data_IF_101207929523
#
_entry.id   IF_101207929523
#
_cell.length_a   1.000
_cell.length_b   1.000
_cell.length_c   1.000
_cell.angle_alpha   90.00
_cell.angle_beta   90.00
_cell.angle_gamma   90.00
#
_symmetry.space_group_name_H-M   'P 1'
#
loop_
_entity.id
_entity.type
_entity.pdbx_description
1 polymer ?
#
# COMPACT_ATOMS: atom_id res chain seq x y z
N UNK A 1 21.79 -28.78 -31.62
CA UNK A 1 20.95 -27.67 -31.81
C UNK A 1 19.51 -27.55 -30.66
N UNK A 2 19.85 -26.73 -29.64
CA UNK A 2 19.01 -26.66 -28.50
C UNK A 2 19.21 -25.29 -28.05
N UNK A 3 18.45 -24.15 -28.33
CA UNK A 3 18.91 -22.89 -28.19
C UNK A 3 17.47 -21.94 -28.29
N UNK A 4 16.57 -22.82 -27.22
CA UNK A 4 15.42 -22.44 -26.91
C UNK A 4 15.70 -22.34 -25.15
N UNK A 5 14.58 -21.45 -24.41
CA UNK A 5 14.62 -21.50 -23.06
C UNK A 5 15.65 -20.64 -22.24
N UNK A 6 15.30 -19.60 -22.63
CA UNK A 6 16.06 -18.10 -21.83
C UNK A 6 14.86 -17.25 -22.10
N UNK A 7 13.72 -16.85 -22.38
CA UNK A 7 12.68 -16.22 -22.18
C UNK A 7 11.55 -15.62 -21.46
N UNK A 8 11.66 -16.50 -20.43
CA UNK A 8 10.22 -16.60 -19.65
C UNK A 8 10.53 -15.73 -18.65
N UNK A 9 11.41 -15.65 -18.07
CA UNK A 9 11.74 -14.93 -16.22
C UNK A 9 11.77 -13.18 -16.52
N UNK A 10 12.49 -13.06 -17.48
CA UNK A 10 12.41 -11.58 -17.71
C UNK A 10 11.12 -10.83 -16.86
N UNK A 11 9.55 -11.48 -17.84
CA UNK A 11 8.83 -10.66 -17.52
C UNK A 11 7.65 -10.41 -16.12
N UNK A 12 8.28 -11.73 -15.27
CA UNK A 12 7.93 -11.88 -14.18
C UNK A 12 8.14 -10.70 -13.19
N UNK A 13 9.48 -10.59 -13.52
CA UNK A 13 10.45 -9.32 -12.43
C UNK A 13 9.48 -8.28 -12.68
N UNK A 14 9.45 -7.49 -14.13
CA UNK A 14 8.68 -6.40 -14.55
C UNK A 14 7.45 -6.22 -13.67
N UNK A 15 6.62 -7.11 -13.97
CA UNK A 15 5.05 -7.25 -12.75
C UNK A 15 5.48 -6.85 -11.56
N UNK A 16 6.52 -7.82 -10.87
CA UNK A 16 6.55 -7.22 -8.98
C UNK A 16 6.62 -5.68 -9.07
N UNK A 17 7.84 -5.01 -9.81
CA UNK A 17 8.29 -4.01 -9.96
C UNK A 17 7.51 -3.19 -10.17
N UNK A 18 6.52 -3.17 -11.02
CA UNK A 18 5.41 -2.28 -11.59
C UNK A 18 4.67 -2.37 -10.46
N UNK A 19 4.43 -2.93 -9.85
CA UNK A 19 3.32 -3.19 -8.90
C UNK A 19 3.73 -2.36 -7.34
N UNK A 20 5.11 -2.85 -6.99
CA UNK A 20 5.70 -1.86 -5.81
C UNK A 20 5.66 -0.13 -6.36
N UNK A 21 5.70 0.36 -7.68
CA UNK A 21 6.24 1.41 -8.06
C UNK A 21 4.67 2.10 -7.37
N UNK A 22 3.67 1.56 -8.12
CA UNK A 22 1.87 1.68 -8.33
C UNK A 22 2.01 1.93 -6.98
N UNK A 23 1.91 1.17 -5.63
CA UNK A 23 1.80 1.13 -4.16
C UNK A 23 2.73 2.02 -3.38
N UNK A 24 3.76 2.51 -3.98
CA UNK A 24 4.74 3.59 -3.47
C UNK A 24 3.52 4.88 -3.64
N UNK A 25 3.48 5.16 -5.09
CA UNK A 25 2.61 6.40 -5.28
C UNK A 25 1.88 6.60 -4.77
N UNK A 26 1.03 5.32 -4.76
CA UNK A 26 -0.72 5.43 -4.18
C UNK A 26 -0.42 5.93 -2.94
N UNK A 27 0.41 5.36 -1.71
CA UNK A 27 0.16 5.85 -0.76
C UNK A 27 1.11 7.18 -0.24
N UNK A 28 1.92 7.72 -0.93
CA UNK A 28 2.47 9.01 -0.98
C UNK A 28 1.68 10.09 -0.96
N UNK A 29 0.70 9.66 -2.31
CA UNK A 29 -0.46 11.02 -2.82
C UNK A 29 -1.48 11.16 -1.45
N UNK A 30 -1.59 9.78 -0.58
CA UNK A 30 -2.43 9.27 0.13
C UNK A 30 -2.34 10.36 1.41
N UNK A 31 -1.00 9.79 1.60
CA UNK A 31 -0.46 10.91 3.20
C UNK A 31 -0.45 12.46 2.68
N UNK A 32 0.00 12.71 1.67
CA UNK A 32 -0.08 13.85 1.16
C UNK A 32 -1.49 14.96 1.19
N UNK A 33 -1.93 14.37 1.06
CA UNK A 33 -3.76 14.77 0.32
C UNK A 33 -4.26 14.68 1.59
N UNK A 34 -4.46 13.70 2.26
CA UNK A 34 -5.35 13.28 3.39
C UNK A 34 -4.73 13.61 4.84
N UNK A 35 -3.67 13.15 4.94
CA UNK A 35 -2.69 13.42 6.29
C UNK A 35 -2.11 14.42 6.32
N UNK A 36 -2.07 15.32 5.59
CA UNK A 36 -1.31 16.29 5.12
C UNK A 36 -0.04 16.81 6.18
N UNK A 37 0.84 15.82 6.15
CA UNK A 37 2.03 15.34 6.67
C UNK A 37 3.50 15.58 5.80
N UNK A 38 4.13 16.29 6.07
CA UNK A 38 5.47 16.27 5.66
C UNK A 38 6.26 15.07 6.09
N UNK A 39 6.53 13.68 5.09
CA UNK A 39 7.30 13.07 5.86
C UNK A 39 8.66 12.35 5.51
N UNK A 40 9.77 12.15 5.79
CA UNK A 40 10.61 11.81 5.08
C UNK A 40 10.59 9.98 4.95
N UNK A 41 10.14 9.73 4.04
CA UNK A 41 10.50 8.40 3.55
C UNK A 41 11.57 7.26 3.87
N UNK A 42 11.67 6.45 4.83
CA UNK A 42 13.30 5.61 5.08
C UNK A 42 12.75 4.44 4.33
N UNK A 43 11.74 3.84 4.20
CA UNK A 43 12.01 2.42 4.32
C UNK A 43 10.19 2.31 3.05
N UNK A 44 9.94 1.22 2.22
CA UNK A 44 9.05 0.69 1.65
C UNK A 44 9.36 -1.01 2.00
N UNK A 45 8.55 -1.70 2.15
CA UNK A 45 8.07 -3.23 2.58
C UNK A 45 7.62 -3.63 0.99
N UNK A 46 7.90 -4.70 0.96
CA UNK A 46 6.89 -5.51 -0.24
C UNK A 46 5.53 -5.42 -0.56
N UNK A 47 4.80 -5.47 -1.90
CA UNK A 47 3.80 -5.56 -1.51
C UNK A 47 3.44 -7.01 -1.70
N UNK A 48 2.34 -6.97 -0.79
CA UNK A 48 1.94 -8.46 -0.56
C UNK A 48 0.01 -8.36 -0.41
N UNK A 49 -0.99 -9.07 -0.81
CA UNK A 49 -1.77 -9.48 -0.94
C UNK A 49 -2.38 -9.97 0.45
N UNK A 50 -3.52 -9.41 0.81
CA UNK A 50 -5.00 -10.05 2.49
C UNK A 50 -5.80 -10.40 2.01
N UNK A 51 -6.73 -11.36 2.41
CA UNK A 51 -7.74 -11.75 2.03
C UNK A 51 -8.53 -12.06 3.78
N UNK A 52 -8.00 -11.07 4.77
CA UNK A 52 -8.20 -11.69 6.24
C UNK A 52 -9.52 -10.50 6.43
N UNK A 53 -9.06 -8.80 5.79
CA UNK A 53 -9.74 -7.79 6.33
C UNK A 53 -11.45 -7.99 6.39
N UNK A 54 -12.08 -7.95 7.18
CA UNK A 54 -13.52 -7.80 6.98
C UNK A 54 -13.66 -6.69 7.19
N UNK A 55 -15.01 -5.79 6.84
CA UNK A 55 -15.52 -4.68 6.71
C UNK A 55 -15.64 -4.25 7.91
N UNK A 56 -15.62 -4.54 9.01
CA UNK A 56 -15.86 -4.39 10.19
C UNK A 56 -14.26 -3.94 11.35
N UNK A 57 -13.24 -4.51 10.46
CA UNK A 57 -11.79 -4.04 10.88
C UNK A 57 -11.24 -3.19 10.13
N UNK A 58 -11.70 -3.19 8.97
CA UNK A 58 -11.62 -1.33 7.80
C UNK A 58 -12.69 -0.28 8.63
N UNK A 59 -13.94 -0.71 9.06
CA UNK A 59 -14.35 0.51 9.84
C UNK A 59 -13.46 1.10 11.17
N UNK A 60 -13.00 0.08 12.01
CA UNK A 60 -12.53 0.10 13.09
C UNK A 60 -11.25 1.11 12.90
N UNK A 61 -10.44 0.56 11.68
CA UNK A 61 -9.14 1.12 11.11
C UNK A 61 -9.69 2.62 10.93
N UNK A 62 -10.75 2.94 10.33
CA UNK A 62 -11.03 4.30 9.55
C UNK A 62 -11.08 4.85 10.86
N UNK A 63 -12.47 4.29 11.34
CA UNK A 63 -12.89 5.30 12.75
C UNK A 63 -11.53 5.76 13.73
N UNK A 64 -10.45 5.01 13.73
CA UNK A 64 -9.47 5.68 14.51
C UNK A 64 -8.65 6.82 13.93
N UNK A 65 -8.28 6.94 12.63
CA UNK A 65 -7.83 7.86 11.66
C UNK A 65 -8.23 9.25 11.85
N UNK A 66 -9.53 9.12 11.75
CA UNK A 66 -10.61 10.33 11.66
C UNK A 66 -11.51 10.50 10.59
N UNK A 67 -12.45 11.66 10.86
CA UNK A 67 -13.72 11.24 10.52
C UNK A 67 -13.50 11.76 9.09
N UNK A 68 -12.55 13.01 8.89
CA UNK A 68 -11.75 13.61 7.59
C UNK A 68 -11.08 12.82 6.68
N UNK A 69 -10.70 11.98 6.86
CA UNK A 69 -9.90 10.98 5.58
C UNK A 69 -10.87 10.74 4.75
N UNK A 70 -10.65 10.73 3.08
CA UNK A 70 -11.68 10.33 2.22
C UNK A 70 -10.92 8.75 2.42
N UNK A 71 -11.27 7.46 1.78
CA UNK A 71 -10.79 6.25 1.20
C UNK A 71 -11.56 5.22 0.20
N UNK A 72 -10.62 5.31 -0.86
CA UNK A 72 -10.86 4.55 -1.42
C UNK A 72 -12.30 3.08 -1.40
N UNK A 73 -12.96 3.07 -1.90
CA UNK A 73 -14.25 2.57 -1.75
C UNK A 73 -13.32 0.86 -2.47
N UNK A 74 -14.09 0.21 -1.71
CA UNK A 74 -13.42 -1.27 -2.14
C UNK A 74 -14.30 -2.32 -3.03
N UNK A 75 -14.10 -3.16 -3.52
CA UNK A 75 -15.06 -4.22 -3.95
C UNK A 75 -14.28 -5.49 -3.96
N UNK A 76 -14.76 -6.76 -3.36
CA UNK A 76 -13.98 -7.96 -2.84
C UNK A 76 -13.49 -7.88 -1.67
N UNK A 77 -12.64 -9.54 -1.63
CA UNK A 77 -12.26 -9.70 0.07
C UNK A 77 -10.48 -9.56 -0.32
N UNK A 78 -9.69 -9.12 -1.54
CA UNK A 78 -8.41 -9.14 -1.64
C UNK A 78 -8.42 -7.78 -1.22
N UNK A 79 -7.54 -7.22 -0.76
CA UNK A 79 -6.47 -6.17 -0.79
C UNK A 79 -5.34 -6.27 -0.42
N UNK A 80 -4.40 -5.10 -1.32
CA UNK A 80 -3.08 -5.10 -1.46
C UNK A 80 -2.82 -4.63 -0.31
N UNK A 81 -1.42 -4.84 0.43
CA UNK A 81 -0.93 -3.53 1.34
C UNK A 81 0.56 -3.86 1.51
N UNK A 82 1.24 -2.76 1.89
CA UNK A 82 2.47 -2.22 1.90
C UNK A 82 2.85 -1.57 3.65
N UNK A 83 4.11 -1.79 4.04
CA UNK A 83 4.15 -1.30 5.28
C UNK A 83 5.23 -0.11 4.91
N UNK A 84 4.98 1.06 5.29
CA UNK A 84 6.39 1.97 5.29
C UNK A 84 6.64 2.13 6.57
N UNK A 85 8.48 2.88 6.49
CA UNK A 85 8.41 3.68 7.87
C UNK A 85 9.02 5.12 7.30
N UNK A 86 8.69 5.97 8.38
CA UNK A 86 9.11 7.47 7.56
C UNK A 86 9.47 7.84 8.94
N UNK A 87 10.27 9.02 9.11
CA UNK A 87 10.22 10.15 9.93
C UNK A 87 8.98 11.24 9.90
N UNK A 88 8.31 11.46 10.72
CA UNK A 88 7.34 12.53 11.19
C UNK A 88 7.96 13.61 12.81
N UNK A 89 8.17 14.95 12.57
CA UNK A 89 8.88 15.38 13.39
C UNK A 89 9.74 15.21 14.56
N UNK A 90 10.98 14.22 13.87
CA UNK A 90 12.39 13.68 14.12
C UNK A 90 11.74 12.27 14.66
N UNK A 91 10.25 11.41 14.59
CA UNK A 91 9.85 10.21 15.43
C UNK A 91 9.81 9.20 13.98
N UNK A 92 10.21 8.44 14.20
CA UNK A 92 10.42 7.21 13.24
C UNK A 92 8.97 6.29 13.55
N UNK A 93 8.13 6.59 12.59
CA UNK A 93 6.81 6.13 12.57
C UNK A 93 7.44 4.71 11.47
N UNK A 94 6.21 4.22 11.80
CA UNK A 94 5.72 2.47 10.96
C UNK A 94 4.12 2.73 10.65
N UNK A 95 3.54 2.68 9.53
CA UNK A 95 2.12 2.40 9.67
C UNK A 95 2.07 1.37 8.09
N UNK A 96 1.09 0.66 8.40
CA UNK A 96 0.58 -0.59 7.34
C UNK A 96 -0.34 -0.07 6.30
N UNK A 97 -0.67 0.31 5.19
CA UNK A 97 -1.49 1.12 4.18
C UNK A 97 -1.64 -0.04 3.60
N UNK A 98 -3.19 -0.39 3.52
CA UNK A 98 -4.40 -1.05 2.66
C UNK A 98 -4.96 -0.35 1.20
N UNK A 99 -4.43 -1.16 0.10
CA UNK A 99 -4.98 -0.71 -1.41
C UNK A 99 -5.73 -1.64 -1.73
N UNK A 100 -7.09 -1.53 -2.42
CA UNK A 100 -7.58 -2.06 -3.28
C UNK A 100 -7.21 -2.51 -4.19
N UNK A 101 -7.00 -3.33 -4.87
CA UNK A 101 -7.13 -4.60 -5.38
C UNK A 101 -6.25 -3.93 -7.10
N UNK A 102 -6.51 -2.73 -7.49
CA UNK A 102 -6.27 -2.28 -8.52
C UNK A 102 -4.77 -1.05 -8.42
N UNK A 103 -4.56 -0.78 -6.96
CA UNK A 103 -4.24 0.11 -6.38
C UNK A 103 -4.25 1.78 -6.61
N UNK A 104 -5.79 1.68 -6.81
CA UNK A 104 -6.26 3.04 -7.07
C UNK A 104 -6.32 4.07 -6.36
N UNK A 105 -6.42 3.82 -4.98
CA UNK A 105 -6.45 4.30 -3.49
C UNK A 105 -6.28 3.34 -2.59
N UNK A 106 -6.11 4.38 -1.73
CA UNK A 106 -6.21 3.42 0.00
C UNK A 106 -7.70 3.24 0.60
N UNK A 107 -7.68 2.35 1.17
CA UNK A 107 -8.66 1.65 1.64
C UNK A 107 -8.81 1.76 3.32
N UNK A 108 -7.59 1.61 3.59
CA UNK A 108 -7.77 1.96 5.37
C UNK A 108 -6.52 1.91 5.47
N UNK A 109 -5.76 2.40 6.64
CA UNK A 109 -4.27 2.45 7.37
C UNK A 109 -4.39 2.23 8.71
N UNK A 110 -3.24 1.21 9.08
CA UNK A 110 -2.56 1.35 10.59
C UNK A 110 -1.18 1.46 11.19
N UNK A 111 -1.43 2.57 11.79
CA UNK A 111 -0.23 2.84 12.68
C UNK A 111 0.53 1.69 13.39
N UNK A 112 1.88 1.50 13.62
CA UNK A 112 2.46 0.39 14.25
C UNK A 112 2.51 1.11 15.60
#
# INVERSE_FOLDING_TARGET
MHKYIIIGIALLLLASCGQQQRAKSVVKDFVQEQLHEDVSYLDFADVDSTHVLSDSIIQAMRSRAGKSIQYQNYQGKTLMHIRVKYLLDKDTCSATFYLDKEMTGVVAFKRN
#
